data_IF_407963901894
#
_entry.id   IF_407963901894
#
_cell.length_a   1.000
_cell.length_b   1.000
_cell.length_c   1.000
_cell.angle_alpha   90.00
_cell.angle_beta   90.00
_cell.angle_gamma   90.00
#
_symmetry.space_group_name_H-M   'P 1'
#
loop_
_entity.id
_entity.type
_entity.pdbx_description
1 polymer ?
#
# COMPACT_ATOMS: atom_id res chain seq x y z
N UNK A 1 60.02 -1.76 -13.46
CA UNK A 1 59.03 -2.85 -12.94
C UNK A 1 58.32 -1.76 -11.55
N UNK A 2 58.64 -1.43 -10.90
CA UNK A 2 58.41 -0.37 -9.64
C UNK A 2 57.07 0.25 -10.13
N UNK A 3 57.30 1.34 -11.01
CA UNK A 3 56.12 1.95 -12.19
C UNK A 3 54.78 1.41 -12.59
N UNK A 4 55.18 0.03 -12.99
CA UNK A 4 53.81 -0.71 -13.78
C UNK A 4 52.91 -1.24 -12.06
N UNK A 5 53.81 -1.95 -11.51
CA UNK A 5 52.85 -2.17 -10.48
C UNK A 5 51.92 -1.26 -9.66
N UNK A 6 53.16 -0.07 -9.56
CA UNK A 6 51.94 1.18 -9.13
C UNK A 6 50.72 1.36 -10.26
N UNK A 7 50.62 1.69 -11.35
CA UNK A 7 49.62 1.85 -11.97
C UNK A 7 48.76 0.56 -11.91
N UNK A 8 49.26 -0.67 -11.86
CA UNK A 8 48.56 -1.82 -11.85
C UNK A 8 47.28 -1.71 -10.93
N UNK A 9 48.56 -1.34 -9.49
CA UNK A 9 47.10 -1.26 -7.96
C UNK A 9 46.57 0.29 -8.16
N UNK A 10 46.92 1.09 -9.09
CA UNK A 10 45.60 2.02 -9.27
C UNK A 10 44.24 1.97 -9.90
N UNK A 11 44.26 1.03 -11.14
CA UNK A 11 43.44 0.17 -11.83
C UNK A 11 42.84 -0.37 -10.77
N UNK A 12 43.50 -1.55 -9.84
CA UNK A 12 42.51 -2.43 -9.34
C UNK A 12 41.73 -1.40 -8.74
N UNK A 13 42.21 -0.18 -7.93
CA UNK A 13 41.78 0.48 -6.66
C UNK A 13 40.30 1.00 -7.11
N UNK A 14 40.09 1.60 -8.69
CA UNK A 14 39.27 2.06 -9.06
C UNK A 14 37.92 0.92 -9.44
N UNK A 15 38.75 -0.15 -9.67
CA UNK A 15 37.73 -1.15 -10.02
C UNK A 15 36.76 -1.14 -8.49
N UNK A 16 37.86 -1.54 -7.67
CA UNK A 16 37.34 -2.01 -6.22
C UNK A 16 36.17 -1.40 -5.68
N UNK A 17 36.36 0.42 -6.12
CA UNK A 17 35.64 1.48 -5.84
C UNK A 17 34.19 1.36 -6.45
N UNK A 18 34.35 1.16 -7.66
CA UNK A 18 33.32 1.03 -8.40
C UNK A 18 32.47 -0.03 -8.27
N UNK A 19 33.02 -1.33 -7.77
CA UNK A 19 32.51 -2.20 -7.76
C UNK A 19 31.73 -2.31 -6.26
N UNK A 20 32.11 -1.48 -5.34
CA UNK A 20 31.05 -1.55 -4.12
C UNK A 20 30.19 -0.08 -4.02
N UNK A 21 30.34 0.85 -5.49
CA UNK A 21 29.19 1.79 -5.18
C UNK A 21 28.34 1.46 -5.81
N UNK A 22 28.43 0.43 -7.25
CA UNK A 22 27.27 -0.09 -7.64
C UNK A 22 26.20 -1.37 -6.86
N UNK A 23 27.46 -1.82 -5.90
CA UNK A 23 26.33 -2.75 -4.93
C UNK A 23 25.52 -2.10 -4.04
N UNK A 24 26.37 -0.69 -3.46
CA UNK A 24 25.18 0.38 -2.53
C UNK A 24 24.20 0.58 -3.17
N UNK A 25 24.83 1.58 -4.55
CA UNK A 25 23.38 2.64 -4.96
C UNK A 25 22.29 1.11 -5.45
N UNK A 26 22.80 0.03 -5.70
CA UNK A 26 21.54 -0.86 -6.31
C UNK A 26 20.61 -1.28 -4.91
N UNK A 27 21.23 -1.57 -3.57
CA UNK A 27 20.65 -1.90 -2.50
C UNK A 27 19.93 -0.66 -2.23
N UNK A 28 20.17 0.30 -2.40
CA UNK A 28 19.52 1.80 -1.97
C UNK A 28 18.30 1.87 -3.04
N UNK A 29 18.68 1.24 -4.58
CA UNK A 29 17.46 1.28 -5.37
C UNK A 29 16.27 0.09 -5.35
N UNK A 30 16.72 -1.50 -4.62
CA UNK A 30 15.93 -2.08 -4.07
C UNK A 30 15.12 -1.80 -2.95
N UNK A 31 15.65 -1.26 -2.04
CA UNK A 31 15.09 -0.22 -0.81
C UNK A 31 13.39 0.41 -0.95
N UNK A 32 14.20 1.46 -1.84
CA UNK A 32 13.37 2.36 -2.56
C UNK A 32 12.12 1.90 -3.84
N UNK A 33 12.44 0.92 -4.10
CA UNK A 33 11.39 0.04 -4.53
C UNK A 33 10.34 -0.42 -3.66
N UNK A 34 11.00 -0.97 -2.69
CA UNK A 34 10.55 -2.21 -1.75
C UNK A 34 9.82 -0.90 -0.96
N UNK A 35 9.76 0.20 -0.68
CA UNK A 35 9.13 1.58 0.13
C UNK A 35 7.91 2.30 -0.62
N UNK A 36 8.27 2.44 -1.66
CA UNK A 36 7.27 3.16 -2.74
C UNK A 36 6.28 1.73 -3.17
N UNK A 37 6.41 0.66 -2.82
CA UNK A 37 5.19 -0.62 -3.35
C UNK A 37 4.16 -0.29 -1.65
N UNK A 38 5.13 -0.54 -0.74
CA UNK A 38 3.97 -0.35 0.45
C UNK A 38 3.14 1.07 0.89
N UNK A 39 4.09 2.07 0.41
CA UNK A 39 3.30 3.30 0.54
C UNK A 39 2.14 3.14 -0.24
N UNK A 40 2.26 2.50 -1.84
CA UNK A 40 1.10 2.57 -2.78
C UNK A 40 0.06 1.73 -2.02
N UNK A 41 0.18 0.75 -1.34
CA UNK A 41 -0.50 -0.83 -0.83
C UNK A 41 -1.48 0.09 0.47
N UNK A 42 -0.53 1.06 1.32
CA UNK A 42 -1.27 1.77 2.42
C UNK A 42 -2.06 2.86 2.17
N UNK A 43 -1.49 3.33 0.75
CA UNK A 43 -2.54 4.58 0.25
C UNK A 43 -3.73 3.42 -0.10
N UNK A 44 -3.69 3.02 -1.17
CA UNK A 44 -4.99 2.04 -1.12
C UNK A 44 -5.87 2.04 -0.23
N UNK A 45 -4.92 1.29 1.34
CA UNK A 45 -5.79 0.66 2.18
C UNK A 45 -6.53 1.84 2.86
N UNK A 46 -5.99 3.13 2.87
CA UNK A 46 -6.48 4.16 3.23
C UNK A 46 -7.43 4.70 2.98
N UNK A 47 -7.55 4.94 1.01
CA UNK A 47 -8.59 4.89 0.31
C UNK A 47 -10.06 4.40 0.49
N UNK A 48 -9.56 3.28 1.06
CA UNK A 48 -10.73 2.29 0.97
C UNK A 48 -11.28 2.39 2.42
N UNK A 49 -10.53 2.95 3.25
CA UNK A 49 -11.18 3.08 4.71
C UNK A 49 -11.93 4.58 4.74
N UNK A 50 -11.50 5.40 4.02
CA UNK A 50 -12.15 6.71 4.44
C UNK A 50 -13.24 6.40 3.74
N UNK A 51 -13.76 5.50 2.60
CA UNK A 51 -14.98 5.36 2.02
C UNK A 51 -15.73 4.42 3.08
N UNK A 52 -15.59 3.39 3.50
CA UNK A 52 -16.10 2.51 4.35
C UNK A 52 -16.72 3.90 5.83
N UNK A 53 -15.84 4.95 6.04
CA UNK A 53 -16.38 5.75 6.76
C UNK A 53 -17.43 6.36 6.41
N UNK A 54 -17.08 7.02 5.21
CA UNK A 54 -18.19 7.92 3.96
C UNK A 54 -19.40 6.83 4.42
N UNK A 55 -19.59 5.81 3.88
CA UNK A 55 -20.43 5.42 3.86
C UNK A 55 -21.14 5.00 4.83
N UNK A 56 -20.93 4.32 6.11
CA UNK A 56 -21.16 4.56 7.66
C UNK A 56 -22.33 5.59 8.13
N UNK A 57 -21.23 6.37 7.97
CA UNK A 57 -22.12 8.19 8.16
C UNK A 57 -22.89 8.30 7.12
N UNK A 58 -23.39 7.86 5.77
CA UNK A 58 -24.34 8.21 4.79
C UNK A 58 -25.41 7.12 5.28
N UNK A 59 -25.16 6.13 5.93
CA UNK A 59 -25.95 5.39 6.39
C UNK A 59 -26.79 5.47 7.39
N UNK A 60 -26.01 6.57 8.04
CA UNK A 60 -26.77 6.88 9.47
C UNK A 60 -27.49 7.54 9.25
N UNK A 61 -27.06 8.80 8.23
CA UNK A 61 -28.10 9.92 8.08
C UNK A 61 -29.10 9.56 7.75
N UNK A 62 -28.88 8.47 6.73
CA UNK A 62 -29.91 7.78 6.13
C UNK A 62 -31.58 7.17 7.27
N UNK A 63 -30.82 6.53 8.18
CA UNK A 63 -30.95 5.97 9.41
C UNK A 63 -31.92 7.06 10.33
N UNK A 64 -31.59 8.00 10.23
CA UNK A 64 -32.11 8.99 10.96
C UNK A 64 -33.20 9.72 10.27
N UNK A 65 -32.78 9.96 9.24
CA UNK A 65 -34.29 10.87 8.47
C UNK A 65 -35.13 10.00 8.18
N UNK A 66 -35.14 8.56 7.94
CA UNK A 66 -36.01 7.81 8.22
C UNK A 66 -36.87 7.37 9.31
N UNK A 67 -36.22 7.65 10.29
CA UNK A 67 -36.52 7.58 11.44
C UNK A 67 -37.55 8.68 11.92
N UNK A 68 -36.91 10.11 11.67
CA UNK A 68 -37.38 10.93 12.04
C UNK A 68 -38.55 11.56 11.21
N UNK A 69 -38.21 12.12 9.73
CA UNK A 69 -39.34 12.31 8.50
C UNK A 69 -40.01 10.95 9.04
N UNK A 70 -40.11 10.29 8.17
CA UNK A 70 -40.80 8.93 7.67
C UNK A 70 -41.43 8.11 8.68
N UNK A 71 -41.32 8.63 10.03
CA UNK A 71 -41.69 7.29 11.30
C UNK A 71 -41.39 5.81 11.01
N UNK A 72 -40.25 5.46 10.22
CA UNK A 72 -40.28 4.04 9.83
C UNK A 72 -39.41 3.78 10.84
N UNK A 73 -39.29 2.59 11.45
CA UNK A 73 -38.24 1.71 12.03
C UNK A 73 -37.55 0.65 11.69
N UNK A 74 -35.82 0.28 12.10
CA UNK A 74 -35.41 -0.36 11.07
C UNK A 74 -35.53 -2.05 11.81
N UNK A 75 -36.28 -2.99 10.63
CA UNK A 75 -36.35 -4.43 11.15
C UNK A 75 -35.31 -4.91 11.88
N UNK A 76 -35.86 -5.26 12.68
CA UNK A 76 -34.92 -5.91 13.26
C UNK A 76 -34.79 -7.45 13.18
N UNK A 77 -35.52 -7.98 12.12
CA UNK A 77 -35.40 -9.58 11.68
C UNK A 77 -35.81 -9.55 10.08
N UNK A 78 -34.73 -10.37 9.48
CA UNK A 78 -34.90 -10.17 8.01
C UNK A 78 -35.50 -11.93 7.72
N UNK A 79 -36.61 -12.10 7.47
CA UNK A 79 -37.00 -13.38 7.04
C UNK A 79 -36.51 -13.81 5.85
N UNK A 80 -35.62 -14.48 5.76
CA UNK A 80 -35.61 -15.58 4.12
C UNK A 80 -36.14 -16.27 4.21
N UNK A 81 -36.93 -16.19 2.80
CA UNK A 81 -37.84 -17.47 2.40
C UNK A 81 -36.30 -17.95 1.52
N UNK A 82 -36.19 -19.42 2.13
CA UNK A 82 -35.54 -20.41 0.80
C UNK A 82 -36.50 -20.68 -0.26
N UNK A 83 -36.18 -19.99 -1.08
CA UNK A 83 -36.77 -21.03 -2.43
C UNK A 83 -36.04 -22.10 -2.42
N UNK A 84 -36.61 -23.24 -2.26
CA UNK A 84 -36.37 -25.25 -2.65
C UNK A 84 -37.01 -25.02 -4.28
N UNK A 85 -35.66 -25.02 -5.12
CA UNK A 85 -35.91 -25.18 -6.47
C UNK A 85 -36.00 -26.58 -6.53
N UNK A 86 -37.68 -26.85 -7.47
CA UNK A 86 -38.01 -28.21 -7.90
C UNK A 86 -36.91 -28.91 -8.60
#
# INVERSE_FOLDING_TARGET
MKNLTILLIGILSIWILHGTLLIKVSKIELSIKQDKKILDELQKELSKKEIEYDNIIDLERIGNEMRDKKKMAISQGIKFFRIEEE
#
